data_IF_285413364345
#
_entry.id   IF_285413364345
#
_cell.length_a   1.000
_cell.length_b   1.000
_cell.length_c   1.000
_cell.angle_alpha   90.00
_cell.angle_beta   90.00
_cell.angle_gamma   90.00
#
_symmetry.space_group_name_H-M   'P 1'
#
loop_
_entity.id
_entity.type
_entity.pdbx_description
1 polymer ?
#
# COMPACT_ATOMS: atom_id res chain seq x y z
N UNK A 1 -12.98 30.80 -19.43
CA UNK A 1 -12.67 29.63 -19.71
C UNK A 1 -11.33 28.79 -19.00
N UNK A 2 -10.93 27.72 -18.63
CA UNK A 2 -10.32 27.69 -17.52
C UNK A 2 -9.34 26.53 -18.88
N UNK A 3 -8.34 26.94 -19.02
CA UNK A 3 -7.60 26.13 -19.78
C UNK A 3 -6.21 25.30 -18.71
N UNK A 4 -6.27 23.73 -18.88
CA UNK A 4 -5.06 23.36 -17.85
C UNK A 4 -4.40 22.89 -18.55
N UNK A 5 -2.94 22.84 -18.12
CA UNK A 5 -1.95 22.38 -18.34
C UNK A 5 -1.05 21.30 -17.87
N UNK A 6 -1.33 19.45 -17.90
CA UNK A 6 -0.39 19.07 -17.34
C UNK A 6 0.80 18.52 -17.28
N UNK A 7 1.47 19.04 -17.42
CA UNK A 7 3.38 18.83 -17.70
C UNK A 7 4.52 18.23 -16.29
N UNK A 8 5.02 16.80 -16.90
CA UNK A 8 5.79 16.46 -15.38
C UNK A 8 7.03 17.09 -15.60
N UNK A 9 7.67 17.78 -14.39
CA UNK A 9 8.74 18.28 -14.24
C UNK A 9 9.10 17.57 -13.05
N UNK A 10 10.94 17.72 -13.16
CA UNK A 10 11.61 17.39 -11.90
C UNK A 10 12.06 18.19 -10.92
N UNK A 11 11.68 18.18 -9.56
CA UNK A 11 12.06 19.06 -8.40
C UNK A 11 14.15 19.13 -8.66
N UNK A 12 14.15 20.13 -9.06
CA UNK A 12 15.22 20.84 -8.95
C UNK A 12 16.41 21.23 -7.54
N UNK A 13 17.62 21.35 -7.01
CA UNK A 13 18.16 21.67 -5.79
C UNK A 13 17.64 22.78 -5.52
N UNK A 14 16.89 22.95 -4.36
CA UNK A 14 16.34 24.05 -3.00
C UNK A 14 14.61 23.94 -3.93
N UNK A 15 14.53 23.51 -4.35
CA UNK A 15 12.40 22.63 -4.62
C UNK A 15 12.51 23.66 -5.71
N UNK A 16 13.07 23.74 -6.37
CA UNK A 16 12.88 24.23 -7.96
C UNK A 16 12.17 23.37 -9.08
N UNK A 17 10.77 24.16 -9.57
CA UNK A 17 10.30 23.44 -10.22
C UNK A 17 9.80 24.11 -11.18
N UNK A 18 10.41 23.74 -12.73
CA UNK A 18 10.56 24.77 -13.83
C UNK A 18 9.53 23.98 -14.56
N UNK A 19 8.26 24.92 -15.40
CA UNK A 19 7.42 24.28 -16.30
C UNK A 19 7.53 25.10 -17.37
N UNK A 20 7.88 24.85 -19.17
CA UNK A 20 7.80 25.30 -19.85
C UNK A 20 6.55 25.05 -20.96
N UNK A 21 5.91 25.96 -21.40
CA UNK A 21 4.72 25.11 -22.75
C UNK A 21 4.82 26.72 -23.26
N UNK A 22 4.23 26.18 -24.47
CA UNK A 22 4.04 27.03 -25.50
C UNK A 22 2.66 27.60 -25.86
N UNK A 23 1.73 26.88 -25.07
CA UNK A 23 0.65 26.99 -24.47
C UNK A 23 0.40 28.30 -23.44
N UNK A 24 1.30 28.95 -22.77
CA UNK A 24 0.75 29.68 -22.20
C UNK A 24 1.12 30.76 -22.83
N UNK A 25 0.02 32.21 -22.27
CA UNK A 25 0.15 33.38 -23.47
C UNK A 25 1.42 34.38 -22.43
N UNK A 26 1.89 35.14 -23.07
CA UNK A 26 2.44 36.17 -22.03
C UNK A 26 1.87 36.92 -21.47
N UNK A 27 1.87 37.04 -20.15
CA UNK A 27 1.24 38.14 -19.52
C UNK A 27 0.30 37.45 -18.80
N UNK A 28 -0.22 36.13 -18.39
CA UNK A 28 -1.18 35.61 -18.40
C UNK A 28 -0.86 35.38 -17.11
N UNK A 29 -2.03 35.52 -15.65
CA UNK A 29 -1.72 34.76 -14.71
C UNK A 29 -2.44 33.63 -14.64
N UNK A 30 -1.49 32.83 -13.77
CA UNK A 30 -1.40 31.28 -13.57
C UNK A 30 -1.48 30.73 -12.15
N UNK A 31 -2.59 29.33 -12.43
CA UNK A 31 -2.67 29.00 -10.55
C UNK A 31 -1.90 27.41 -10.77
N UNK A 32 -0.90 27.24 -10.14
CA UNK A 32 -0.16 26.11 -9.75
C UNK A 32 -0.20 25.21 -9.26
N UNK A 33 -0.54 23.96 -9.78
CA UNK A 33 -0.74 22.76 -8.27
C UNK A 33 0.21 21.89 -8.81
N UNK A 34 1.39 21.64 -7.87
CA UNK A 34 2.48 20.82 -7.63
C UNK A 34 1.65 19.73 -7.15
N UNK A 35 1.74 18.42 -7.40
CA UNK A 35 1.92 16.88 -7.30
C UNK A 35 3.46 16.21 -7.71
N UNK A 36 3.42 15.45 -6.12
CA UNK A 36 4.60 15.21 -5.70
C UNK A 36 4.22 13.51 -5.72
N UNK A 37 4.70 12.70 -6.73
CA UNK A 37 4.88 11.32 -6.77
C UNK A 37 5.74 11.01 -5.57
N UNK A 38 5.12 10.67 -4.32
CA UNK A 38 6.11 10.52 -3.14
C UNK A 38 6.63 9.00 -3.73
N UNK A 39 8.28 9.28 -4.23
CA UNK A 39 9.05 8.29 -4.37
C UNK A 39 8.92 7.16 -3.20
N UNK A 40 8.61 5.40 -3.52
CA UNK A 40 7.98 4.64 -3.02
C UNK A 40 9.14 4.76 -1.85
N UNK A 41 8.30 5.00 -0.44
CA UNK A 41 9.08 4.92 0.48
C UNK A 41 9.56 3.09 1.18
N UNK A 42 10.60 3.28 0.54
CA UNK A 42 11.48 1.79 0.88
C UNK A 42 10.44 0.63 -0.01
N UNK A 43 11.11 -0.76 -0.23
CA UNK A 43 9.90 -2.16 -0.29
C UNK A 43 9.48 -1.64 0.80
N UNK A 44 8.01 -0.92 1.15
CA UNK A 44 7.44 -1.83 2.14
C UNK A 44 7.53 -3.26 1.99
N UNK A 45 7.68 -3.92 2.91
CA UNK A 45 7.45 -5.10 3.02
C UNK A 45 6.13 -5.77 2.53
N UNK A 46 6.77 -6.30 1.61
CA UNK A 46 5.18 -7.51 0.88
C UNK A 46 4.33 -7.22 1.64
N UNK A 47 3.22 -7.14 1.46
CA UNK A 47 1.98 -6.92 2.63
C UNK A 47 2.06 -8.79 2.71
N UNK A 48 1.74 -9.39 3.52
CA UNK A 48 1.72 -10.86 3.37
C UNK A 48 0.14 -11.22 2.83
N UNK A 49 -0.27 -11.76 1.74
CA UNK A 49 -1.28 -12.22 1.36
C UNK A 49 -2.39 -13.11 2.62
N UNK A 50 -3.26 -12.91 2.95
CA UNK A 50 -4.46 -13.23 3.66
C UNK A 50 -4.12 -15.15 3.59
N UNK A 51 -3.94 -15.46 2.28
CA UNK A 51 -3.27 -16.95 2.42
C UNK A 51 -2.23 -17.35 2.68
N UNK A 52 -1.30 -16.35 3.27
CA UNK A 52 -0.01 -16.61 3.68
C UNK A 52 -0.42 -16.97 5.34
N UNK A 53 -1.60 -16.66 5.54
CA UNK A 53 -1.78 -16.67 7.41
C UNK A 53 -1.98 -18.58 7.53
N UNK A 54 -2.15 -19.12 6.24
CA UNK A 54 -3.00 -20.30 6.37
C UNK A 54 -1.85 -21.63 6.88
N UNK A 55 -2.18 -22.33 7.67
CA UNK A 55 -1.28 -22.79 8.42
C UNK A 55 -0.03 -21.84 9.23
N UNK A 56 0.80 -21.00 9.25
CA UNK A 56 1.30 -20.32 9.86
C UNK A 56 1.42 -19.71 11.61
N UNK A 57 -0.12 -19.99 12.00
CA UNK A 57 -0.37 -20.06 13.59
C UNK A 57 -0.13 -21.81 14.31
N UNK A 58 0.47 -20.87 15.30
CA UNK A 58 0.63 -21.77 16.06
C UNK A 58 -0.37 -23.38 16.82
N UNK A 59 -1.40 -23.51 16.34
CA UNK A 59 -2.28 -24.17 16.24
C UNK A 59 -3.24 -24.14 17.58
N UNK A 60 -4.35 -24.44 17.97
CA UNK A 60 -4.99 -24.52 19.10
C UNK A 60 -4.50 -25.52 20.12
N UNK A 61 -3.53 -26.51 20.17
CA UNK A 61 -3.28 -27.66 20.55
C UNK A 61 -1.82 -28.18 20.55
N UNK A 62 -1.28 -28.25 22.14
CA UNK A 62 0.41 -28.05 22.31
C UNK A 62 0.66 -29.33 21.62
N UNK A 63 0.26 -30.47 21.48
CA UNK A 63 0.36 -31.79 21.34
C UNK A 63 -0.55 -32.64 20.52
N UNK A 64 0.19 -33.99 19.70
CA UNK A 64 -0.97 -34.62 19.42
C UNK A 64 -1.92 -35.34 20.38
N UNK A 65 -1.28 -35.68 21.20
CA UNK A 65 -1.74 -36.76 22.26
C UNK A 65 -2.69 -35.54 23.00
N UNK A 66 -2.38 -34.50 23.32
CA UNK A 66 -3.91 -33.23 23.41
C UNK A 66 -5.23 -33.16 22.36
N UNK A 67 -4.65 -33.40 21.12
CA UNK A 67 -5.72 -33.39 20.43
C UNK A 67 -6.50 -35.00 20.26
N UNK A 68 -5.93 -36.02 20.32
CA UNK A 68 -6.36 -37.43 20.17
C UNK A 68 -7.18 -37.28 21.70
N UNK A 69 -6.83 -37.03 22.82
CA UNK A 69 -7.61 -37.13 24.07
C UNK A 69 -8.94 -35.63 23.61
N UNK A 70 -9.00 -34.62 23.25
CA UNK A 70 -9.80 -34.32 23.08
C UNK A 70 -11.08 -34.50 22.43
N UNK A 71 -10.74 -35.17 21.17
CA UNK A 71 -11.11 -35.89 19.85
C UNK A 71 -11.98 -37.02 20.40
N UNK A 72 -11.48 -37.76 21.50
CA UNK A 72 -11.99 -38.55 21.90
C UNK A 72 -12.94 -38.29 22.71
N UNK A 73 -12.59 -37.28 23.60
CA UNK A 73 -13.78 -36.46 25.16
C UNK A 73 -14.76 -36.37 24.02
N UNK A 74 -14.88 -35.36 23.09
CA UNK A 74 -16.15 -34.86 22.10
C UNK A 74 -17.17 -36.15 21.59
N UNK A 75 -16.20 -36.87 21.13
CA UNK A 75 -17.17 -38.15 21.02
C UNK A 75 -17.65 -39.02 21.96
N UNK A 76 -17.07 -39.42 23.22
CA UNK A 76 -17.47 -39.69 24.49
C UNK A 76 -19.09 -39.25 24.93
N UNK A 77 -18.94 -37.77 24.87
CA UNK A 77 -20.14 -37.06 25.20
C UNK A 77 -20.91 -36.86 24.44
N UNK A 78 -21.31 -37.55 23.01
CA UNK A 78 -22.16 -37.89 22.29
C UNK A 78 -23.03 -38.72 22.29
N UNK A 79 -22.50 -40.19 23.00
CA UNK A 79 -22.94 -41.66 23.45
C UNK A 79 -23.74 -41.13 24.82
#
# INVERSE_FOLDING_TARGET
>A
MIQTIKAKATVQPGGLVEVHSDELPEGATVEVIVLVEAASEEPKKPLKNLSDFIGAAKGSFSSVAEIDAYIRQERDSWD
#
